data_IF_987247842314
#
_entry.id   IF_987247842314
#
_cell.length_a   1.000
_cell.length_b   1.000
_cell.length_c   1.000
_cell.angle_alpha   90.00
_cell.angle_beta   90.00
_cell.angle_gamma   90.00
#
_symmetry.space_group_name_H-M   'P 1'
#
loop_
_entity.id
_entity.type
_entity.pdbx_description
1 polymer ?
#
# COMPACT_ATOMS: atom_id res chain seq x y z
N UNK A 1 1.13 3.27 21.31
CA UNK A 1 0.33 2.39 21.09
C UNK A 1 0.42 1.18 22.04
N UNK A 2 0.24 0.36 23.04
CA UNK A 2 0.61 -1.30 23.67
C UNK A 2 -0.01 -2.15 22.57
N UNK A 3 0.55 -3.07 22.35
CA UNK A 3 0.33 -4.37 21.52
C UNK A 3 -0.32 -4.99 22.06
N UNK A 4 -1.75 -5.45 21.54
CA UNK A 4 -2.56 -6.16 21.87
C UNK A 4 -2.26 -8.04 21.92
N UNK A 5 -2.82 -8.54 23.13
CA UNK A 5 -2.86 -9.83 23.22
C UNK A 5 -2.58 -10.61 21.90
N UNK A 6 -4.16 -10.02 20.75
CA UNK A 6 -4.53 -10.43 19.18
C UNK A 6 -3.49 -10.04 18.45
N UNK A 7 -2.48 -9.33 18.79
CA UNK A 7 -1.49 -8.78 17.51
C UNK A 7 -0.44 -9.22 18.03
N UNK A 8 -0.25 -9.41 19.27
CA UNK A 8 0.99 -10.84 19.65
C UNK A 8 1.09 -12.02 19.16
N UNK A 9 -0.34 -12.70 19.22
CA UNK A 9 -0.60 -14.06 19.17
C UNK A 9 -0.67 -14.01 17.19
N UNK A 10 -0.95 -12.87 16.27
CA UNK A 10 -0.52 -13.17 15.09
C UNK A 10 0.74 -13.07 15.00
N UNK A 11 1.93 -12.15 15.81
CA UNK A 11 3.17 -12.02 15.14
C UNK A 11 3.91 -13.20 15.63
N UNK A 12 3.49 -13.88 17.02
CA UNK A 12 3.84 -15.24 17.18
C UNK A 12 3.95 -16.27 16.20
N UNK A 13 3.28 -16.37 14.90
CA UNK A 13 3.19 -17.22 13.88
C UNK A 13 4.64 -16.81 13.04
N UNK A 14 5.09 -15.85 13.26
CA UNK A 14 6.31 -14.55 12.59
C UNK A 14 8.00 -15.33 12.96
N UNK A 15 7.80 -16.25 14.12
CA UNK A 15 8.66 -16.30 14.63
C UNK A 15 10.47 -16.66 13.79
N UNK A 16 10.01 -17.46 12.59
CA UNK A 16 11.22 -17.23 11.65
C UNK A 16 11.69 -16.18 11.17
N UNK A 17 10.69 -15.29 11.06
CA UNK A 17 11.33 -13.89 10.33
C UNK A 17 11.92 -13.14 10.76
N UNK A 18 13.29 -12.28 10.22
CA UNK A 18 13.80 -11.30 11.07
C UNK A 18 12.52 -10.09 11.50
N UNK A 19 13.61 -9.28 12.32
CA UNK A 19 12.56 -8.13 13.16
C UNK A 19 11.63 -7.10 12.29
N UNK A 20 12.68 -6.57 10.91
CA UNK A 20 12.07 -6.10 9.90
C UNK A 20 10.64 -6.39 9.54
N UNK A 21 10.51 -7.05 9.28
CA UNK A 21 9.18 -8.31 8.43
C UNK A 21 8.46 -7.97 9.92
N UNK A 22 8.85 -8.60 11.21
CA UNK A 22 7.82 -8.14 12.25
C UNK A 22 7.29 -7.13 12.25
N UNK A 23 8.17 -6.00 12.66
CA UNK A 23 8.38 -4.97 12.91
C UNK A 23 7.33 -4.18 12.17
N UNK A 24 7.86 -4.21 10.63
CA UNK A 24 6.37 -3.44 9.67
C UNK A 24 4.94 -4.69 9.82
N UNK A 25 4.64 -5.36 9.96
CA UNK A 25 4.01 -5.74 10.24
C UNK A 25 2.74 -5.48 11.14
N UNK A 26 3.82 -5.14 12.38
CA UNK A 26 3.19 -4.85 13.52
C UNK A 26 2.89 -3.02 13.14
N UNK A 27 3.53 -2.80 12.27
CA UNK A 27 3.08 -1.35 11.96
C UNK A 27 1.68 -1.29 11.53
N UNK A 28 1.38 -2.45 10.32
CA UNK A 28 0.33 -2.18 9.90
C UNK A 28 -0.52 -2.57 10.90
N UNK A 29 -0.48 -3.48 11.75
CA UNK A 29 -1.91 -4.20 12.66
C UNK A 29 -1.61 -3.35 13.60
N UNK A 30 -1.10 -2.29 14.31
CA UNK A 30 -1.52 -1.28 15.12
C UNK A 30 -2.15 0.01 14.94
N UNK A 31 -2.23 0.26 13.56
CA UNK A 31 -2.51 1.69 12.65
C UNK A 31 -3.89 1.48 12.61
N UNK A 32 -3.77 2.82 12.97
CA UNK A 32 -6.18 3.17 12.14
C UNK A 32 -6.66 3.41 13.12
N UNK A 33 -8.06 2.98 12.80
CA UNK A 33 -9.59 2.78 13.63
C UNK A 33 -9.42 1.19 14.28
N UNK A 34 -8.90 0.37 13.11
CA UNK A 34 -8.59 -1.04 13.60
C UNK A 34 -7.28 -1.85 13.89
N UNK A 35 -6.77 -0.85 14.41
CA UNK A 35 -5.67 -0.81 15.28
C UNK A 35 -5.58 -1.86 16.21
N UNK A 36 -4.66 -2.76 16.27
CA UNK A 36 -4.88 -3.85 17.74
C UNK A 36 -5.96 -4.89 17.61
N UNK A 37 -7.18 -4.68 16.87
CA UNK A 37 -7.92 -5.82 16.51
C UNK A 37 -7.33 -6.90 16.02
N UNK A 38 -6.03 -7.22 14.90
CA UNK A 38 -5.71 -7.74 14.12
C UNK A 38 -6.87 -7.81 12.53
N UNK A 39 -7.34 -7.05 12.38
CA UNK A 39 -8.21 -6.47 11.22
C UNK A 39 -7.58 -5.70 10.77
N UNK A 40 -7.36 -5.48 9.14
CA UNK A 40 -7.08 -4.35 8.28
C UNK A 40 -7.86 -4.10 7.60
N UNK A 41 -7.87 -2.69 7.20
CA UNK A 41 -8.32 -2.02 6.22
C UNK A 41 -7.75 -1.27 5.21
N UNK A 42 -7.22 -1.56 4.11
CA UNK A 42 -6.03 -1.10 3.42
C UNK A 42 -6.61 -0.22 1.78
N UNK A 43 -6.52 1.34 1.58
CA UNK A 43 -6.86 1.62 0.64
C UNK A 43 -6.36 1.22 -0.64
N UNK A 44 -6.17 0.82 -1.39
CA UNK A 44 -5.56 0.48 -2.76
C UNK A 44 -6.11 1.78 -4.02
N UNK A 45 -5.06 2.29 -4.55
CA UNK A 45 -5.21 3.06 -5.63
C UNK A 45 -3.99 2.83 -6.79
N UNK A 46 -4.66 2.50 -7.84
CA UNK A 46 -3.62 2.14 -8.96
C UNK A 46 -4.36 2.91 -10.32
N UNK A 47 -5.55 3.64 -10.07
CA UNK A 47 -6.00 3.76 -11.32
C UNK A 47 -5.26 4.95 -12.11
N UNK A 48 -4.54 5.74 -11.59
CA UNK A 48 -3.57 6.69 -11.81
C UNK A 48 -2.74 6.18 -13.50
N UNK A 49 -2.55 4.85 -13.19
CA UNK A 49 -2.00 3.89 -13.96
C UNK A 49 -2.81 2.84 -15.05
N UNK A 50 -3.08 2.16 -14.42
CA UNK A 50 -4.28 1.20 -14.62
C UNK A 50 -5.75 1.41 -14.53
N UNK A 51 -6.48 0.74 -15.26
CA UNK A 51 -7.89 0.93 -15.03
C UNK A 51 -8.38 2.86 -15.72
N UNK A 52 -8.04 2.60 -17.08
CA UNK A 52 -8.15 4.04 -17.93
C UNK A 52 -7.29 5.21 -18.11
N UNK A 53 -6.61 4.66 -17.83
CA UNK A 53 -4.94 5.42 -16.89
C UNK A 53 -6.04 6.74 -16.03
N UNK A 54 -5.16 7.83 -16.31
CA UNK A 54 -5.08 8.92 -15.42
C UNK A 54 -7.22 9.66 -15.51
N UNK A 55 -7.55 9.30 -17.18
CA UNK A 55 -9.37 9.65 -16.84
C UNK A 55 -10.11 9.01 -16.06
N UNK A 56 -9.81 7.68 -15.26
CA UNK A 56 -10.32 7.99 -13.95
C UNK A 56 -11.06 8.48 -13.30
N UNK A 57 -9.82 9.21 -12.85
CA UNK A 57 -9.87 10.71 -11.75
C UNK A 57 -10.67 11.12 -12.54
N UNK A 58 -11.07 11.58 -13.86
CA UNK A 58 -11.89 12.85 -14.01
C UNK A 58 -13.32 13.36 -13.49
N UNK A 59 -13.99 12.26 -12.87
CA UNK A 59 -15.77 12.65 -12.31
C UNK A 59 -14.47 13.43 -11.06
N UNK A 60 -13.93 12.95 -10.14
CA UNK A 60 -13.49 13.55 -9.17
C UNK A 60 -12.02 13.86 -9.27
N UNK A 61 -11.76 15.26 -10.08
CA UNK A 61 -10.65 16.53 -10.34
C UNK A 61 -9.70 16.34 -9.56
N UNK A 62 -10.18 16.26 -7.92
CA UNK A 62 -8.91 16.30 -6.92
C UNK A 62 -8.18 15.00 -6.57
N UNK A 63 -8.44 14.04 -7.30
CA UNK A 63 -8.18 12.41 -7.25
C UNK A 63 -6.64 12.65 -8.24
N UNK A 64 -6.69 13.42 -9.54
CA UNK A 64 -5.32 13.68 -9.51
C UNK A 64 -4.34 14.09 -9.17
N UNK A 65 -4.43 14.61 -7.53
CA UNK A 65 -3.38 15.20 -6.43
C UNK A 65 -3.17 13.84 -6.23
N UNK A 66 -1.55 13.20 -5.81
CA UNK A 66 -1.39 11.78 -5.18
C UNK A 66 -1.87 12.42 -3.65
N UNK A 67 -1.79 13.28 -3.37
CA UNK A 67 -2.04 13.65 -1.87
C UNK A 67 -3.50 13.08 -1.42
N UNK A 68 -4.47 13.46 -2.42
CA UNK A 68 -5.79 13.21 -2.09
C UNK A 68 -5.66 11.91 -1.63
N UNK A 69 -5.17 10.96 -2.02
CA UNK A 69 -5.13 9.51 -1.67
C UNK A 69 -5.01 9.21 -0.37
N UNK A 70 -3.73 10.01 -0.28
CA UNK A 70 -3.21 9.77 1.28
C UNK A 70 -4.04 9.75 2.42
N UNK A 71 -4.22 11.56 2.37
CA UNK A 71 -5.28 12.61 3.19
C UNK A 71 -6.52 11.43 3.43
N UNK A 72 -7.01 10.88 2.20
CA UNK A 72 -8.33 9.79 2.91
C UNK A 72 -8.07 8.57 3.27
N UNK A 73 -6.69 8.01 3.24
CA UNK A 73 -6.41 6.80 3.82
C UNK A 73 -6.65 7.39 5.68
N UNK A 74 -5.74 8.48 5.56
CA UNK A 74 -5.06 8.77 6.98
C UNK A 74 -6.40 9.36 7.44
N UNK A 75 -7.47 10.35 6.79
CA UNK A 75 -9.11 10.87 7.50
C UNK A 75 -9.97 9.55 7.66
N UNK A 76 -9.48 8.52 7.06
CA UNK A 76 -10.60 7.58 7.44
C UNK A 76 -9.90 6.77 8.42
N UNK A 77 -8.67 6.84 9.14
CA UNK A 77 -7.98 5.66 9.78
C UNK A 77 -7.95 4.42 9.50
N UNK A 78 -7.25 4.59 8.17
CA UNK A 78 -7.06 3.22 7.54
C UNK A 78 -5.74 2.31 8.11
N UNK A 79 -5.52 0.87 8.01
CA UNK A 79 -4.77 0.35 8.50
C UNK A 79 -3.29 0.85 7.65
N UNK A 80 -3.29 0.69 6.70
CA UNK A 80 -2.42 1.13 5.13
C UNK A 80 -3.02 1.71 4.17
N UNK A 81 -1.73 2.60 3.29
CA UNK A 81 -1.97 3.13 1.47
C UNK A 81 -1.15 2.34 0.96
N UNK A 82 -1.87 1.55 -0.36
CA UNK A 82 -1.05 0.81 -1.15
C UNK A 82 -1.26 1.41 -2.64
N UNK A 83 -0.13 2.04 -3.29
CA UNK A 83 -0.34 2.49 -4.39
C UNK A 83 0.87 2.57 -5.30
N UNK A 84 1.40 2.56 -6.19
CA UNK A 84 1.99 2.46 -7.04
C UNK A 84 3.39 3.54 -7.17
N UNK A 85 4.40 3.13 -7.54
CA UNK A 85 5.71 4.28 -6.67
C UNK A 85 5.47 5.23 -6.88
N UNK A 86 4.99 6.20 -8.17
CA UNK A 86 5.05 7.72 -8.70
C UNK A 86 4.23 8.17 -8.06
N UNK A 87 3.09 7.28 -7.13
CA UNK A 87 2.03 8.20 -6.34
C UNK A 87 2.53 7.83 -4.81
N UNK A 88 3.34 7.48 -4.21
CA UNK A 88 3.74 7.39 -3.27
C UNK A 88 5.06 8.06 -3.04
N UNK A 89 6.25 8.23 -4.17
CA UNK A 89 6.78 9.15 -4.40
C UNK A 89 6.17 10.65 -4.09
N UNK A 90 5.58 11.32 -4.68
CA UNK A 90 4.80 12.18 -4.45
C UNK A 90 4.19 13.06 -3.01
N UNK A 91 3.65 11.92 -2.01
CA UNK A 91 3.48 12.08 -1.08
C UNK A 91 4.32 11.56 0.16
N UNK A 92 5.50 11.26 0.16
CA UNK A 92 6.42 10.00 0.60
C UNK A 92 6.68 11.06 1.75
N UNK A 93 7.58 12.54 1.70
CA UNK A 93 8.07 13.47 2.43
C UNK A 93 6.60 14.18 3.16
N UNK A 94 5.90 14.41 2.58
CA UNK A 94 4.29 15.04 3.21
C UNK A 94 3.71 14.60 4.41
N UNK A 95 3.67 13.31 3.97
CA UNK A 95 3.46 12.27 4.76
C UNK A 95 3.92 10.86 5.29
N UNK A 96 5.31 11.37 5.73
CA UNK A 96 6.09 10.50 6.43
C UNK A 96 5.67 10.09 7.86
N UNK A 97 5.59 8.80 8.04
CA UNK A 97 5.24 8.54 9.04
C UNK A 97 3.53 8.40 9.88
N UNK A 98 2.76 9.04 9.07
CA UNK A 98 1.62 9.73 9.54
C UNK A 98 0.52 7.79 9.31
N UNK A 99 0.84 7.44 7.90
CA UNK A 99 0.51 6.11 7.41
C UNK A 99 1.25 5.07 7.04
N UNK A 100 1.47 3.85 7.57
CA UNK A 100 1.93 2.60 6.99
C UNK A 100 1.48 2.52 4.94
N UNK A 101 2.93 2.64 4.05
CA UNK A 101 2.56 2.44 2.84
C UNK A 101 2.97 0.95 2.34
N UNK A 102 2.25 0.42 1.29
CA UNK A 102 2.51 -0.46 0.69
C UNK A 102 2.83 -0.03 -0.79
N UNK A 103 4.04 -0.49 -1.20
CA UNK A 103 4.40 -0.47 -2.79
C UNK A 103 3.55 -1.22 -3.60
N UNK A 104 3.34 -0.68 -4.84
CA UNK A 104 2.78 -2.00 -5.52
C UNK A 104 4.03 -1.90 -6.45
N UNK A 105 4.87 -3.23 -6.93
CA UNK A 105 5.53 -3.36 -7.85
C UNK A 105 5.44 -3.62 -8.94
N UNK A 106 4.23 -4.32 -9.77
CA UNK A 106 3.76 -4.42 -10.99
C UNK A 106 2.68 -3.91 -11.34
N UNK A 107 2.22 -3.29 -12.86
CA UNK A 107 1.32 -2.53 -13.18
C UNK A 107 1.10 -2.94 -14.78
N UNK A 108 -0.35 -2.97 -14.92
CA UNK A 108 -1.05 -3.16 -16.42
C UNK A 108 -1.38 -2.06 -16.62
N UNK A 109 -1.72 -1.31 -17.68
CA UNK A 109 -2.74 -0.15 -17.78
C UNK A 109 -3.92 -0.93 -18.97
N UNK A 110 -4.68 -0.53 -19.07
CA UNK A 110 -6.23 -0.84 -19.40
C UNK A 110 -6.00 -0.97 -21.30
N UNK A 111 -4.84 -0.05 -21.68
CA UNK A 111 -4.60 -0.35 -23.43
C UNK A 111 -3.80 -1.53 -23.57
N UNK A 112 -3.28 -2.20 -22.14
CA UNK A 112 -2.35 -3.13 -23.23
C UNK A 112 -3.22 -4.49 -23.25
N UNK A 113 -2.99 -5.43 -24.53
CA UNK A 113 -3.37 -6.39 -24.99
C UNK A 113 -3.20 -7.47 -24.28
N UNK A 114 -2.84 -7.60 -23.10
CA UNK A 114 -2.35 -8.48 -22.40
C UNK A 114 -2.87 -8.55 -21.17
N UNK A 115 -3.12 -9.64 -19.71
CA UNK A 115 -3.07 -9.40 -18.48
C UNK A 115 -1.72 -9.08 -17.63
N UNK A 116 -1.08 -9.37 -18.88
CA UNK A 116 1.14 -9.41 -18.40
C UNK A 116 0.81 -7.86 -17.46
N UNK A 117 1.66 -8.31 -16.42
CA UNK A 117 2.27 -7.24 -15.51
C UNK A 117 3.56 -6.77 -15.58
N UNK A 118 3.82 -5.44 -16.03
CA UNK A 118 5.28 -4.91 -16.10
C UNK A 118 5.57 -4.50 -14.51
N UNK A 119 7.08 -5.16 -14.53
CA UNK A 119 7.82 -4.13 -13.16
C UNK A 119 7.75 -2.92 -12.95
N UNK A 120 7.20 -1.83 -12.24
CA UNK A 120 7.24 -0.42 -12.06
C UNK A 120 7.53 0.13 -11.10
N UNK A 121 8.29 -1.22 -10.32
CA UNK A 121 8.69 -0.43 -8.89
C UNK A 121 9.64 -1.93 -8.37
N UNK A 122 10.72 -1.38 -7.39
CA UNK A 122 11.64 -2.47 -6.68
C UNK A 122 11.35 -2.30 -5.46
N UNK A 123 12.35 -3.10 -4.96
CA UNK A 123 12.55 -3.70 -3.72
C UNK A 123 13.16 -2.51 -2.58
N UNK A 124 14.23 -2.08 -3.94
CA UNK A 124 15.40 -0.30 -3.35
C UNK A 124 14.07 0.75 -3.05
N UNK A 125 13.06 0.58 -3.85
CA UNK A 125 11.99 1.60 -3.75
C UNK A 125 11.20 1.91 -2.53
N UNK A 126 10.77 0.46 -2.49
CA UNK A 126 10.34 0.40 -0.91
C UNK A 126 11.04 0.46 0.01
N UNK A 127 12.02 0.03 0.31
CA UNK A 127 12.87 0.51 1.43
C UNK A 127 13.49 1.84 1.46
N UNK A 128 13.88 2.87 0.10
CA UNK A 128 14.02 4.38 0.05
C UNK A 128 12.62 4.80 0.84
N UNK A 129 11.62 4.27 0.36
CA UNK A 129 10.49 5.18 0.72
C UNK A 129 9.63 4.90 2.09
N UNK A 130 10.40 3.95 2.63
CA UNK A 130 10.03 3.66 4.06
C UNK A 130 8.77 2.34 4.25
N UNK A 131 8.55 2.01 2.92
CA UNK A 131 6.83 1.16 2.92
C UNK A 131 7.47 0.20 3.86
N UNK A 132 6.16 0.06 4.46
CA UNK A 132 6.06 -1.62 5.37
C UNK A 132 5.79 -2.96 4.59
N UNK A 133 5.33 -2.31 3.41
CA UNK A 133 5.57 -3.97 2.21
C UNK A 133 5.55 -3.34 1.19
N UNK A 134 5.74 -4.74 0.32
CA UNK A 134 5.14 -4.34 -1.36
C UNK A 134 3.93 -5.54 -1.63
N UNK A 135 3.34 -4.62 -2.32
CA UNK A 135 2.42 -5.73 -2.95
C UNK A 135 2.81 -6.14 -4.57
N UNK A 136 1.92 -6.96 -4.94
CA UNK A 136 1.94 -7.71 -6.25
C UNK A 136 0.55 -7.79 -6.77
N UNK A 137 0.23 -7.57 -8.38
CA UNK A 137 -0.79 -8.44 -8.84
C UNK A 137 -0.30 -9.66 -9.62
N UNK A 138 -1.33 -10.96 -9.27
CA UNK A 138 -0.86 -11.87 -10.08
C UNK A 138 -2.62 -11.96 -10.63
N UNK A 139 -2.49 -13.11 -11.95
CA UNK A 139 -3.77 -13.52 -12.53
C UNK A 139 -3.41 -15.24 -12.45
N UNK A 140 -3.72 -16.19 -12.18
CA UNK A 140 -3.52 -17.54 -12.02
C UNK A 140 -4.06 -17.60 -13.22
N UNK A 141 -3.31 -18.43 -14.46
CA UNK A 141 -3.64 -18.91 -15.61
C UNK A 141 -3.12 -18.00 -16.49
N UNK A 142 -2.69 -17.30 -16.32
CA UNK A 142 -2.34 -16.29 -17.41
C UNK A 142 -0.67 -16.75 -17.96
N UNK A 143 -0.48 -16.07 -18.79
CA UNK A 143 1.26 -16.42 -19.57
C UNK A 143 2.02 -16.13 -18.69
#
# INVERSE_FOLDING_TARGET
MTMTSTVKAILANYESDNAGVKGNLARILLQGRLGGTGKLIILPVDQGFEHGPARSFAPNPAAYDPHYHYQIAIDAGLSAYAAPLGMLEAGADTFAGQIPTILKVNSSNSWAGSANQALTGGVDDALRLGCAAIGFTIYPGSD
#
